data_IF_623095038071
#
_entry.id   IF_623095038071
#
_cell.length_a   1.000
_cell.length_b   1.000
_cell.length_c   1.000
_cell.angle_alpha   90.00
_cell.angle_beta   90.00
_cell.angle_gamma   90.00
#
_symmetry.space_group_name_H-M   'P 1'
#
loop_
_entity.id
_entity.type
_entity.pdbx_description
1 polymer ?
#
# COMPACT_ATOMS: atom_id res chain seq x y z
N UNK A 1 26.49 -15.53 1.23
CA UNK A 1 26.35 -14.93 2.51
C UNK A 1 25.35 -13.75 1.93
N UNK A 2 23.72 -14.01 2.64
CA UNK A 2 23.25 -13.24 2.10
C UNK A 2 23.49 -12.24 2.77
N UNK A 3 23.89 -10.54 2.84
CA UNK A 3 23.82 -9.62 3.41
C UNK A 3 22.15 -8.99 4.14
N UNK A 4 22.29 -9.35 5.69
CA UNK A 4 21.24 -8.93 6.41
C UNK A 4 21.58 -7.15 6.24
N UNK A 5 20.68 -6.30 5.22
CA UNK A 5 20.61 -4.97 5.37
C UNK A 5 19.85 -4.80 6.40
N UNK A 6 19.87 -4.25 7.53
CA UNK A 6 19.02 -3.55 8.13
C UNK A 6 17.62 -2.49 7.70
N UNK A 7 16.61 -3.88 7.53
CA UNK A 7 15.60 -3.32 6.39
C UNK A 7 14.43 -2.69 7.22
N UNK A 8 14.68 -1.65 7.69
CA UNK A 8 12.99 -1.22 8.30
C UNK A 8 11.85 -2.27 7.21
N UNK A 9 10.88 -2.61 8.33
CA UNK A 9 9.68 -2.95 7.75
C UNK A 9 9.00 -2.42 6.07
N UNK A 10 9.67 -3.03 5.35
CA UNK A 10 8.89 -2.79 4.28
C UNK A 10 8.05 -3.49 3.22
N UNK A 11 7.01 -2.91 2.69
CA UNK A 11 6.00 -4.16 2.30
C UNK A 11 6.33 -4.26 1.20
N UNK A 12 7.06 -5.56 0.74
CA UNK A 12 7.37 -5.78 -1.08
C UNK A 12 6.20 -5.94 -2.00
N UNK A 13 6.43 -6.00 -3.16
CA UNK A 13 5.26 -6.47 -4.00
C UNK A 13 4.66 -7.50 -4.01
N UNK A 14 5.07 -8.54 -3.49
CA UNK A 14 4.52 -9.52 -2.83
C UNK A 14 3.27 -9.38 -2.03
N UNK A 15 3.98 -8.87 -1.43
CA UNK A 15 2.80 -8.89 0.18
C UNK A 15 1.94 -7.78 -0.10
N UNK A 16 2.02 -6.60 -0.76
CA UNK A 16 1.29 -5.91 -1.34
C UNK A 16 0.06 -6.63 -2.43
N UNK A 17 0.53 -7.43 -3.25
CA UNK A 17 -0.16 -8.53 -3.75
C UNK A 17 -1.34 -9.52 -3.16
N UNK A 18 -0.88 -9.81 -1.83
CA UNK A 18 -1.18 -10.69 -1.22
C UNK A 18 -2.61 -9.27 -0.51
N UNK A 19 -2.40 -8.30 -0.30
CA UNK A 19 -3.23 -7.58 0.59
C UNK A 19 -4.22 -6.81 -0.62
N UNK A 20 -3.92 -7.15 -1.95
CA UNK A 20 -5.06 -7.08 -3.21
C UNK A 20 -6.00 -7.85 -3.28
N UNK A 21 -5.31 -8.73 -2.98
CA UNK A 21 -6.38 -10.41 -3.13
C UNK A 21 -7.24 -10.16 -1.91
N UNK A 22 -6.83 -9.54 -0.50
CA UNK A 22 -7.83 -9.46 0.75
C UNK A 22 -8.64 -8.40 0.19
N UNK A 23 -8.27 -6.93 -0.66
CA UNK A 23 -8.87 -5.96 -1.16
C UNK A 23 -10.50 -6.24 -1.62
N UNK A 24 -10.20 -7.71 -2.49
CA UNK A 24 -11.26 -8.26 -3.01
C UNK A 24 -12.39 -8.85 -1.99
N UNK A 25 -11.66 -9.63 -1.71
CA UNK A 25 -12.70 -10.35 -0.43
C UNK A 25 -13.37 -8.87 0.29
N UNK A 26 -12.46 -8.19 0.75
CA UNK A 26 -13.26 -6.96 1.26
C UNK A 26 -14.28 -5.96 0.77
N UNK A 27 -14.61 -6.43 -0.42
CA UNK A 27 -15.82 -5.46 -1.64
C UNK A 27 -15.26 -4.25 -2.05
N UNK A 28 -13.96 -4.55 -2.27
CA UNK A 28 -13.32 -3.35 -3.08
C UNK A 28 -13.31 -4.00 -4.20
N UNK A 29 -14.03 -2.40 -5.26
CA UNK A 29 -14.23 -2.72 -6.91
C UNK A 29 -12.78 -3.07 -7.47
N UNK A 30 -12.83 -3.51 -8.51
CA UNK A 30 -11.40 -3.39 -9.59
C UNK A 30 -10.79 -2.26 -9.24
N UNK A 31 -11.44 -0.60 -9.62
CA UNK A 31 -10.95 0.24 -10.15
C UNK A 31 -10.90 0.76 -8.77
N UNK A 32 -10.64 0.39 -7.95
CA UNK A 32 -10.88 1.19 -6.41
C UNK A 32 -9.03 -0.21 -5.69
N UNK A 33 -9.09 -0.92 -6.36
CA UNK A 33 -7.56 -1.55 -6.26
C UNK A 33 -6.79 -1.15 -6.84
N UNK A 34 -6.72 -0.75 -8.50
CA UNK A 34 -6.23 -0.18 -9.27
C UNK A 34 -6.10 1.08 -8.99
N UNK A 35 -6.47 1.89 -8.50
CA UNK A 35 -5.99 3.18 -7.65
C UNK A 35 -5.13 3.26 -6.17
N UNK A 36 -5.46 2.17 -5.70
CA UNK A 36 -4.52 2.09 -4.30
C UNK A 36 -3.31 1.59 -5.19
N UNK A 37 -3.31 0.22 -6.09
CA UNK A 37 -1.90 0.33 -6.49
C UNK A 37 -1.33 1.17 -7.63
N UNK A 38 -2.00 2.27 -7.60
CA UNK A 38 -1.56 3.21 -8.90
C UNK A 38 -0.83 4.20 -7.47
N UNK A 39 -1.25 4.28 -6.46
CA UNK A 39 -0.91 5.51 -5.11
C UNK A 39 0.58 5.31 -4.97
N UNK A 40 0.76 3.91 -5.00
CA UNK A 40 2.07 3.13 -3.73
C UNK A 40 2.79 2.39 -5.15
N UNK A 41 2.42 2.55 -6.49
CA UNK A 41 3.48 2.35 -7.44
C UNK A 41 4.70 2.75 -7.84
N UNK A 42 4.79 4.18 -7.36
CA UNK A 42 5.60 4.91 -7.34
C UNK A 42 6.85 4.18 -6.26
N UNK A 43 6.66 4.11 -5.50
CA UNK A 43 7.63 3.17 -4.21
C UNK A 43 7.80 2.02 -4.34
N UNK A 44 6.78 0.88 -5.51
CA UNK A 44 7.15 -0.42 -5.81
C UNK A 44 7.85 -0.56 -6.76
N UNK A 45 8.12 0.89 -7.50
CA UNK A 45 8.51 0.65 -8.68
C UNK A 45 10.16 1.09 -8.73
N UNK A 46 10.78 1.47 -7.18
CA UNK A 46 11.58 2.15 -6.98
C UNK A 46 13.23 0.93 -7.32
N UNK A 47 14.26 1.24 -7.82
CA UNK A 47 14.96 0.33 -7.58
C UNK A 47 16.08 0.60 -6.48
N UNK A 48 16.37 -0.58 -6.22
CA UNK A 48 17.62 -1.12 -4.71
C UNK A 48 17.01 -1.14 -3.64
N UNK A 49 17.84 -0.75 -2.95
CA UNK A 49 17.52 -0.89 -1.29
C UNK A 49 16.02 -0.06 -1.01
N UNK A 50 15.47 0.99 -1.89
CA UNK A 50 14.43 2.01 -1.59
C UNK A 50 12.87 0.91 -2.16
N UNK A 51 13.30 -0.01 -2.75
CA UNK A 51 11.80 -0.32 -3.31
C UNK A 51 11.15 -1.16 -2.11
N UNK A 52 9.84 -0.60 -2.40
CA UNK A 52 8.77 -1.48 -1.39
C UNK A 52 8.41 -0.06 -0.33
N UNK A 53 7.23 -0.71 -0.05
CA UNK A 53 6.68 0.78 1.14
C UNK A 53 6.78 0.78 1.98
N UNK A 54 7.26 1.24 3.03
CA UNK A 54 7.81 1.87 4.19
C UNK A 54 6.68 2.40 5.27
N UNK A 55 7.01 2.27 6.38
CA UNK A 55 5.77 2.84 7.20
C UNK A 55 5.43 4.93 6.83
N UNK A 56 6.64 5.47 6.31
CA UNK A 56 6.63 6.27 6.18
C UNK A 56 5.44 6.71 5.00
N UNK A 57 6.50 6.33 3.98
CA UNK A 57 5.28 5.95 2.73
C UNK A 57 3.75 5.50 2.73
N UNK A 58 3.46 4.56 3.27
CA UNK A 58 2.18 4.04 3.67
C UNK A 58 1.06 5.24 4.43
N UNK A 59 1.96 5.95 5.70
CA UNK A 59 1.16 7.24 6.51
C UNK A 59 1.07 8.05 5.13
N UNK A 60 1.95 8.85 4.39
CA UNK A 60 1.82 9.84 3.04
C UNK A 60 0.52 9.32 2.30
N UNK A 61 0.74 7.77 1.83
CA UNK A 61 -0.31 7.65 0.99
C UNK A 61 -1.54 7.73 1.56
N UNK A 62 -1.73 6.94 2.72
CA UNK A 62 -3.32 7.01 3.43
C UNK A 62 -3.51 8.53 4.24
N UNK A 63 -2.68 9.73 3.92
CA UNK A 63 -2.79 11.02 4.14
C UNK A 63 -3.23 11.72 2.95
N UNK A 64 -2.57 11.08 2.27
CA UNK A 64 -3.10 11.67 0.47
C UNK A 64 -4.66 11.41 0.20
N UNK A 65 -4.63 9.82 0.75
CA UNK A 65 -6.16 9.34 -0.50
C UNK A 65 -7.05 9.88 1.04
N UNK A 66 -6.93 10.31 2.15
CA UNK A 66 -7.72 11.04 2.96
C UNK A 66 -8.22 12.66 2.39
N UNK A 67 -7.28 12.99 1.76
CA UNK A 67 -7.34 14.74 1.48
C UNK A 67 -7.95 14.97 0.07
N UNK A 68 -7.47 13.47 -0.84
CA UNK A 68 -8.40 13.21 -2.01
C UNK A 68 -9.18 12.32 -2.78
N UNK A 69 -10.48 12.33 -1.99
CA UNK A 69 -11.26 11.09 -1.72
C UNK A 69 -11.63 11.07 -3.38
N UNK A 70 -11.95 12.35 -3.66
CA UNK A 70 -12.89 12.53 -4.91
C UNK A 70 -11.89 12.35 -6.24
N UNK A 71 -10.20 11.75 -5.91
CA UNK A 71 -9.43 11.47 -7.19
C UNK A 71 -9.46 9.41 -7.04
N UNK A 72 -10.57 9.08 -6.31
CA UNK A 72 -10.34 7.66 -6.09
C UNK A 72 -11.70 7.04 -5.63
N UNK A 73 -11.91 8.10 -5.29
CA UNK A 73 -13.35 7.46 -4.90
C UNK A 73 -14.17 6.54 -3.76
N UNK A 74 -12.47 6.23 -2.93
CA UNK A 74 -12.26 5.11 -2.26
C UNK A 74 -13.03 5.51 -0.60
N UNK A 75 -14.36 5.02 -0.01
CA UNK A 75 -14.35 5.69 0.94
C UNK A 75 -14.03 5.72 2.42
N UNK A 76 -13.66 6.45 3.29
CA UNK A 76 -12.92 6.36 4.45
C UNK A 76 -12.53 5.13 5.11
N UNK A 77 -13.74 4.71 5.55
CA UNK A 77 -13.92 3.42 6.41
C UNK A 77 -13.04 1.56 5.33
N UNK A 78 -12.89 2.09 4.03
CA UNK A 78 -12.18 1.81 3.35
C UNK A 78 -10.90 1.80 3.03
N UNK A 79 -10.10 3.23 3.32
CA UNK A 79 -8.65 4.10 3.76
C UNK A 79 -8.33 3.17 4.95
N UNK A 80 -9.18 3.57 6.19
CA UNK A 80 -8.94 2.90 7.60
C UNK A 80 -8.93 1.21 7.25
N UNK A 81 -9.13 0.29 6.45
CA UNK A 81 -9.16 -1.11 5.98
C UNK A 81 -7.81 -1.25 5.54
N UNK A 82 -7.19 -0.05 4.43
CA UNK A 82 -6.15 -0.51 3.86
C UNK A 82 -4.93 -0.03 4.68
N UNK A 83 -5.10 0.95 5.53
CA UNK A 83 -4.27 1.23 6.53
C UNK A 83 -3.57 0.58 7.59
N UNK A 84 -4.89 -0.09 8.13
CA UNK A 84 -4.85 -1.45 8.82
C UNK A 84 -4.46 -2.91 8.51
N UNK A 85 -4.46 -3.32 7.59
CA UNK A 85 -4.14 -4.13 6.57
C UNK A 85 -2.81 -4.06 6.18
N UNK A 86 -2.23 -2.85 5.35
CA UNK A 86 -0.69 -2.59 5.51
C UNK A 86 0.02 -2.33 6.31
N UNK A 87 -0.58 -2.11 7.46
CA UNK A 87 0.07 -1.59 8.49
C UNK A 87 0.51 -3.04 9.22
N UNK A 88 -0.22 -3.94 8.76
CA UNK A 88 -0.04 -5.33 9.67
C UNK A 88 1.07 -5.98 8.52
N UNK A 89 1.58 -5.74 7.59
CA UNK A 89 2.88 -6.43 7.05
C UNK A 89 4.10 -5.68 7.11
N UNK A 90 3.65 -4.56 7.89
CA UNK A 90 5.36 -3.79 8.80
C UNK A 90 5.41 -4.25 9.67
#
# INVERSE_FOLDING_TARGET
MGLFSYNKPKITEKEFKKTNSIFNIKGFTMKERDKVKQIFRGDMDEKGVQKGVDKDELAKGIDWMRKNPKSHEISGKKIDIIEEKLKKQL
#
